data_IF_871426916741
#
_entry.id   IF_871426916741
#
_cell.length_a   1.000
_cell.length_b   1.000
_cell.length_c   1.000
_cell.angle_alpha   90.00
_cell.angle_beta   90.00
_cell.angle_gamma   90.00
#
_symmetry.space_group_name_H-M   'P 1'
#
loop_
_entity.id
_entity.type
_entity.pdbx_description
1 polymer ?
#
# COMPACT_ATOMS: atom_id res chain seq x y z
N UNK A 1 -36.88 34.31 21.26
CA UNK A 1 -35.98 32.67 21.24
C UNK A 1 -35.98 32.13 20.33
N UNK A 2 -34.98 31.88 19.90
CA UNK A 2 -34.00 31.18 18.59
C UNK A 2 -32.81 30.63 19.50
N UNK A 3 -32.86 29.49 19.36
CA UNK A 3 -32.16 28.38 19.42
C UNK A 3 -31.31 28.20 18.23
N UNK A 4 -29.74 28.78 18.40
CA UNK A 4 -29.07 28.21 17.74
C UNK A 4 -27.97 27.09 18.24
N UNK A 5 -28.75 26.07 17.74
CA UNK A 5 -28.74 24.65 17.83
C UNK A 5 -27.19 24.90 17.02
N UNK A 6 -26.01 24.81 17.43
CA UNK A 6 -24.67 24.59 16.79
C UNK A 6 -24.99 23.07 16.40
N UNK A 7 -25.12 22.87 15.21
CA UNK A 7 -24.57 21.51 14.50
C UNK A 7 -23.05 20.99 15.28
N UNK A 8 -23.26 20.52 15.84
CA UNK A 8 -21.86 19.61 16.21
C UNK A 8 -21.43 19.16 14.81
N UNK A 9 -20.70 19.17 13.87
CA UNK A 9 -19.95 18.52 13.03
C UNK A 9 -19.33 17.69 13.94
N UNK A 10 -19.79 16.34 13.41
CA UNK A 10 -19.06 15.46 13.79
C UNK A 10 -17.21 15.05 13.29
N UNK A 11 -16.44 15.02 14.00
CA UNK A 11 -15.30 14.86 13.69
C UNK A 11 -15.41 13.45 12.81
N UNK A 12 -15.02 13.72 11.84
CA UNK A 12 -14.81 12.51 10.50
C UNK A 12 -14.67 11.49 11.38
N UNK A 13 -15.74 9.79 10.88
CA UNK A 13 -15.47 8.60 11.40
C UNK A 13 -14.12 8.32 11.18
N UNK A 14 -13.33 7.82 11.95
CA UNK A 14 -11.96 7.83 12.22
C UNK A 14 -11.86 6.55 11.27
N UNK A 15 -10.40 6.64 10.27
CA UNK A 15 -10.16 6.07 9.28
C UNK A 15 -9.39 5.03 10.30
N UNK A 16 -9.49 3.45 9.60
CA UNK A 16 -8.69 2.28 10.12
C UNK A 16 -7.67 1.66 8.97
N UNK A 17 -6.24 1.81 9.17
CA UNK A 17 -5.86 1.04 7.81
C UNK A 17 -5.16 -0.23 8.11
N UNK A 18 -5.10 -1.24 8.10
CA UNK A 18 -5.07 -2.36 8.30
C UNK A 18 -3.81 -2.63 7.21
N UNK A 19 -3.15 -2.41 6.63
CA UNK A 19 -2.04 -3.22 5.77
C UNK A 19 -0.69 -3.39 6.74
N UNK A 20 -0.51 -4.01 6.92
CA UNK A 20 1.40 -4.16 7.61
C UNK A 20 2.36 -4.00 7.03
N UNK A 21 2.59 -3.46 5.54
CA UNK A 21 3.42 -2.76 4.70
C UNK A 21 3.84 -1.29 5.57
N UNK A 22 4.88 -1.22 6.25
CA UNK A 22 5.82 -0.25 6.53
C UNK A 22 5.68 0.85 5.15
N UNK A 23 6.02 0.56 4.60
CA UNK A 23 6.40 1.46 3.31
C UNK A 23 5.04 2.29 3.29
N UNK A 24 3.54 1.58 2.95
CA UNK A 24 2.52 1.72 2.55
C UNK A 24 2.16 2.75 4.60
N UNK A 25 2.19 2.51 5.51
CA UNK A 25 2.15 2.96 6.48
C UNK A 25 2.64 4.92 6.63
N UNK A 26 3.94 4.66 6.13
CA UNK A 26 4.70 5.61 6.12
C UNK A 26 4.36 6.90 5.19
N UNK A 27 3.89 6.45 3.94
CA UNK A 27 3.02 7.35 3.06
C UNK A 27 1.67 7.78 3.40
N UNK A 28 1.04 7.20 4.37
CA UNK A 28 -0.46 7.58 4.57
C UNK A 28 -0.24 8.35 5.84
N UNK A 29 0.78 8.14 6.45
CA UNK A 29 1.17 9.29 7.54
C UNK A 29 2.30 10.65 6.86
N UNK A 30 2.44 10.20 5.77
CA UNK A 30 3.04 11.41 4.77
C UNK A 30 2.11 12.20 4.52
N UNK A 31 0.93 11.55 3.89
CA UNK A 31 -0.25 12.63 3.35
C UNK A 31 -0.90 12.92 4.55
N UNK A 32 -0.65 13.11 5.98
CA UNK A 32 -1.29 13.79 6.61
C UNK A 32 -2.60 13.43 7.19
N UNK A 33 -2.88 12.28 6.22
CA UNK A 33 -4.46 11.46 6.57
C UNK A 33 -4.37 10.83 8.20
N UNK A 34 -5.38 11.46 8.95
CA UNK A 34 -5.96 10.76 10.43
C UNK A 34 -6.02 9.87 10.46
N UNK A 35 -5.28 8.53 9.94
CA UNK A 35 -5.84 6.85 10.02
C UNK A 35 -5.32 6.44 11.43
N UNK A 36 -5.99 5.81 11.73
CA UNK A 36 -5.56 4.68 13.05
C UNK A 36 -5.20 3.55 12.77
N UNK A 37 -3.46 2.87 12.79
CA UNK A 37 -3.31 2.04 12.27
C UNK A 37 -3.79 0.65 13.12
N UNK A 38 -4.33 -0.15 12.71
CA UNK A 38 -4.50 -1.57 13.65
C UNK A 38 -4.31 -2.68 12.71
N UNK A 39 -2.91 -3.51 12.63
CA UNK A 39 -2.78 -4.58 12.10
C UNK A 39 -3.69 -5.80 12.66
N UNK A 40 -4.45 -6.66 11.20
CA UNK A 40 -4.99 -8.08 11.40
C UNK A 40 -4.18 -8.88 12.30
N UNK A 41 -4.81 -9.59 13.39
CA UNK A 41 -4.56 -10.44 14.37
C UNK A 41 -4.44 -12.07 13.49
N UNK A 42 -4.98 -12.17 12.47
CA UNK A 42 -4.73 -13.33 11.46
C UNK A 42 -4.60 -12.92 10.49
N UNK A 43 -3.40 -14.00 9.63
CA UNK A 43 -3.12 -13.63 8.39
C UNK A 43 -4.25 -13.69 7.04
N UNK A 44 -4.11 -13.32 6.20
CA UNK A 44 -4.81 -13.47 4.80
C UNK A 44 -3.68 -14.23 3.87
N UNK A 45 -3.84 -15.39 3.67
CA UNK A 45 -3.51 -16.08 2.22
C UNK A 45 -4.04 -15.49 0.79
N UNK A 46 -3.28 -14.61 0.85
CA UNK A 46 -3.45 -14.13 -0.84
C UNK A 46 -3.25 -14.61 -1.43
N UNK A 47 -1.88 -15.92 -1.27
CA UNK A 47 -2.10 -16.75 -2.90
C UNK A 47 -2.67 -17.58 -2.68
N UNK A 48 -3.25 -18.30 -1.81
CA UNK A 48 -4.61 -19.23 -2.01
C UNK A 48 -5.83 -18.52 -2.64
N UNK A 49 -6.33 -17.45 -2.19
CA UNK A 49 -7.36 -16.63 -2.65
C UNK A 49 -6.89 -16.40 -4.39
N UNK A 50 -6.07 -16.16 -4.51
CA UNK A 50 -5.52 -15.75 -6.04
C UNK A 50 -5.79 -16.98 -6.77
N UNK A 51 -5.17 -18.42 -6.20
CA UNK A 51 -4.99 -19.69 -6.93
C UNK A 51 -6.53 -20.15 -7.04
N UNK A 52 -7.41 -20.10 -6.30
CA UNK A 52 -8.81 -20.85 -5.94
C UNK A 52 -10.12 -19.70 -6.44
N UNK A 53 -9.78 -18.59 -6.47
CA UNK A 53 -10.87 -17.57 -6.67
C UNK A 53 -10.46 -16.61 -8.02
N UNK A 54 -9.17 -16.40 -8.02
CA UNK A 54 -8.84 -15.64 -9.53
C UNK A 54 -7.94 -16.36 -10.21
N UNK A 55 -7.80 -17.42 -10.53
CA UNK A 55 -6.93 -17.67 -11.51
C UNK A 55 -7.05 -17.41 -12.96
N UNK A 56 -7.89 -17.27 -13.41
CA UNK A 56 -8.25 -16.56 -14.85
C UNK A 56 -8.66 -14.71 -14.90
N UNK A 57 -8.46 -14.79 -13.42
CA UNK A 57 -8.73 -12.97 -13.13
C UNK A 57 -7.84 -12.13 -14.34
N UNK A 58 -7.79 -11.25 -14.82
CA UNK A 58 -6.91 -10.09 -15.21
C UNK A 58 -6.56 -9.02 -13.81
N UNK A 59 -5.46 -8.72 -14.44
CA UNK A 59 -4.50 -8.59 -13.12
C UNK A 59 -5.38 -6.94 -12.19
N UNK A 60 -5.84 -6.41 -13.11
CA UNK A 60 -6.80 -4.96 -11.91
C UNK A 60 -8.13 -5.63 -11.64
N UNK A 61 -8.45 -6.70 -12.04
CA UNK A 61 -9.69 -7.19 -11.09
C UNK A 61 -9.07 -8.27 -10.16
N UNK A 62 -7.83 -8.94 -10.33
CA UNK A 62 -7.31 -9.61 -9.03
C UNK A 62 -7.05 -8.59 -8.34
N UNK A 63 -6.43 -7.66 -8.03
CA UNK A 63 -5.59 -6.56 -6.97
C UNK A 63 -7.15 -6.40 -6.70
N UNK A 64 -7.99 -5.79 -7.50
CA UNK A 64 -9.21 -5.16 -6.66
C UNK A 64 -9.94 -5.88 -5.45
N UNK A 65 -10.30 -7.35 -6.43
CA UNK A 65 -10.95 -8.54 -5.30
C UNK A 65 -9.64 -8.57 -4.32
N UNK A 66 -8.28 -8.57 -3.94
CA UNK A 66 -7.63 -8.68 -3.05
C UNK A 66 -7.77 -7.51 -1.94
N UNK A 67 -7.59 -6.46 -2.47
CA UNK A 67 -8.46 -5.63 -1.68
C UNK A 67 -9.39 -5.03 -0.65
N UNK A 68 -10.21 -5.79 -1.55
CA UNK A 68 -11.60 -6.05 -1.31
C UNK A 68 -11.73 -7.30 0.09
N UNK A 69 -11.06 -8.59 -0.05
CA UNK A 69 -10.95 -9.61 0.64
C UNK A 69 -10.21 -9.41 1.91
N UNK A 70 -8.65 -8.21 1.56
CA UNK A 70 -8.26 -7.98 2.83
C UNK A 70 -8.99 -6.44 3.70
N UNK A 71 -10.01 -5.79 3.01
CA UNK A 71 -10.79 -5.36 3.91
C UNK A 71 -12.01 -6.13 4.68
N UNK A 72 -12.49 -6.91 4.33
CA UNK A 72 -13.54 -7.70 4.69
C UNK A 72 -12.70 -8.84 6.16
N UNK A 73 -11.64 -9.49 5.50
CA UNK A 73 -10.99 -10.25 6.71
C UNK A 73 -10.82 -9.32 7.60
N UNK A 74 -9.97 -8.50 7.30
CA UNK A 74 -9.45 -7.55 8.86
C UNK A 74 -11.16 -6.73 9.39
N UNK A 75 -11.97 -6.32 8.65
CA UNK A 75 -13.51 -6.22 9.57
C UNK A 75 -13.46 -7.16 10.40
N UNK A 76 -13.88 -8.10 10.18
CA UNK A 76 -13.88 -9.61 10.89
C UNK A 76 -12.87 -9.87 12.07
N UNK A 77 -11.90 -9.62 11.72
CA UNK A 77 -10.93 -10.14 12.57
C UNK A 77 -10.70 -8.33 13.78
N UNK A 78 -10.81 -7.37 13.51
CA UNK A 78 -10.74 -6.34 14.33
C UNK A 78 -12.25 -5.97 15.28
N UNK A 79 -13.23 -6.71 14.94
CA UNK A 79 -14.38 -6.77 15.58
C UNK A 79 -14.46 -6.59 16.77
N UNK A 80 -13.93 -7.29 17.26
CA UNK A 80 -14.12 -7.48 19.05
C UNK A 80 -13.11 -6.40 19.58
N UNK A 81 -11.73 -6.44 19.17
CA UNK A 81 -11.17 -5.02 19.21
C UNK A 81 -11.40 -3.74 19.32
N UNK A 82 -12.24 -3.69 18.40
CA UNK A 82 -13.52 -2.13 18.06
C UNK A 82 -14.23 -2.35 19.13
N UNK A 83 -14.55 -3.15 19.21
CA UNK A 83 -16.20 -3.74 20.23
C UNK A 83 -15.73 -3.12 21.54
N UNK A 84 -14.54 -3.57 22.19
CA UNK A 84 -13.73 -3.48 23.05
C UNK A 84 -13.23 -1.83 23.40
N UNK A 85 -12.79 -1.43 22.63
CA UNK A 85 -12.67 0.11 22.95
C UNK A 85 -13.42 0.70 22.37
N UNK A 86 -15.04 0.55 22.04
CA UNK A 86 -16.35 1.62 21.89
C UNK A 86 -16.68 1.24 23.12
N UNK A 87 -16.85 0.11 23.71
CA UNK A 87 -17.43 -0.15 25.54
C UNK A 87 -15.74 1.03 26.68
N UNK A 88 -14.82 0.83 26.26
CA UNK A 88 -14.62 1.07 26.79
C UNK A 88 -14.14 2.69 26.99
N UNK A 89 -13.97 3.63 25.70
CA UNK A 89 -14.13 4.98 25.16
C UNK A 89 -15.40 5.95 25.32
N UNK A 90 -16.47 5.01 25.11
CA UNK A 90 -17.63 5.20 24.79
C UNK A 90 -17.83 6.48 23.55
N UNK A 91 -16.74 6.46 22.75
CA UNK A 91 -16.88 7.72 21.80
C UNK A 91 -17.00 6.61 20.24
N UNK A 92 -17.58 6.79 19.54
CA UNK A 92 -17.90 6.45 17.87
C UNK A 92 -16.41 5.45 17.65
N UNK A 93 -16.42 4.77 17.57
CA UNK A 93 -15.21 3.74 17.14
C UNK A 93 -15.22 3.91 15.56
N UNK A 94 -13.69 3.93 14.94
CA UNK A 94 -13.55 3.86 13.61
C UNK A 94 -14.71 2.87 12.96
N UNK A 95 -15.25 3.46 11.88
CA UNK A 95 -16.35 2.96 11.03
C UNK A 95 -15.93 2.62 9.52
N UNK A 96 -14.86 2.94 9.23
CA UNK A 96 -14.08 2.74 7.82
C UNK A 96 -12.80 2.17 8.08
N UNK A 97 -12.90 0.89 7.29
CA UNK A 97 -12.20 0.40 7.57
C UNK A 97 -10.84 0.61 6.29
N UNK A 98 -10.38 0.43 5.66
CA UNK A 98 -8.77 1.13 4.80
C UNK A 98 -8.44 -0.05 4.14
N UNK A 99 -7.98 -0.99 2.92
CA UNK A 99 -6.67 -1.67 2.99
C UNK A 99 -6.77 -1.68 1.12
N UNK A 100 -5.03 -2.20 0.87
CA UNK A 100 -4.96 -1.60 -0.10
C UNK A 100 -4.35 -2.90 -0.61
N UNK A 101 -4.27 -3.54 -1.81
CA UNK A 101 -3.03 -4.27 -2.29
C UNK A 101 -2.68 -3.25 -3.69
N UNK A 102 -1.10 -4.04 -3.77
CA UNK A 102 -0.42 -3.22 -5.35
C UNK A 102 0.61 -5.23 -6.01
N UNK A 103 0.66 -5.09 -6.97
CA UNK A 103 1.50 -6.09 -7.68
C UNK A 103 1.86 -5.14 -8.81
N UNK A 104 3.25 -6.48 -9.27
CA UNK A 104 3.75 -5.41 -10.47
C UNK A 104 3.88 -6.79 -11.55
N UNK A 105 3.09 -5.37 -12.79
CA UNK A 105 2.71 -6.75 -13.85
C UNK A 105 3.74 -6.00 -15.05
N UNK A 106 3.84 -7.25 -15.51
CA UNK A 106 5.15 -7.64 -16.80
C UNK A 106 4.48 -8.10 -18.02
N UNK A 107 4.24 -7.89 -19.17
CA UNK A 107 3.78 -8.00 -20.45
C UNK A 107 2.26 -8.78 -19.87
N UNK A 108 1.82 -8.39 -19.10
CA UNK A 108 0.48 -8.70 -18.78
C UNK A 108 0.15 -10.04 -18.26
N UNK A 109 1.39 -10.15 -17.10
CA UNK A 109 1.77 -11.27 -16.13
C UNK A 109 2.10 -10.74 -14.72
N UNK A 110 0.98 -10.36 -13.70
CA UNK A 110 2.05 -10.41 -12.30
C UNK A 110 3.00 -10.81 -12.02
N UNK A 111 3.49 -10.17 -11.03
CA UNK A 111 4.68 -10.83 -10.68
C UNK A 111 4.60 -10.64 -9.35
N UNK A 112 4.84 -11.48 -8.55
CA UNK A 112 4.49 -12.08 -7.23
C UNK A 112 6.38 -11.28 -6.17
N UNK A 113 5.95 -11.71 -4.84
CA UNK A 113 7.10 -11.29 -4.53
C UNK A 113 8.41 -12.62 -4.52
N UNK A 114 9.93 -12.52 -4.56
CA UNK A 114 10.81 -13.59 -4.77
C UNK A 114 10.53 -14.49 -3.44
N UNK A 115 10.17 -15.48 -3.81
CA UNK A 115 10.86 -16.49 -2.68
C UNK A 115 12.12 -16.73 -2.08
N UNK A 116 13.27 -16.33 -2.87
CA UNK A 116 14.56 -16.71 -2.75
C UNK A 116 16.00 -15.42 -3.47
N UNK A 117 16.98 -14.68 -2.90
CA UNK A 117 17.73 -14.24 -3.80
C UNK A 117 17.79 -14.35 -5.38
N UNK A 118 18.10 -15.68 -6.00
CA UNK A 118 17.90 -16.10 -7.17
C UNK A 118 17.11 -15.96 -7.70
N UNK A 119 15.59 -16.14 -7.09
CA UNK A 119 14.54 -15.56 -7.79
C UNK A 119 14.45 -14.09 -8.25
N UNK A 120 15.10 -13.72 -7.43
CA UNK A 120 15.11 -11.69 -7.18
C UNK A 120 15.79 -11.67 -8.59
N UNK A 121 16.98 -12.28 -8.47
CA UNK A 121 17.74 -11.76 -9.47
C UNK A 121 17.05 -12.18 -10.97
N UNK A 122 16.87 -13.24 -11.08
CA UNK A 122 15.62 -13.91 -12.42
C UNK A 122 14.68 -12.56 -12.78
N UNK A 123 14.05 -12.32 -12.01
CA UNK A 123 12.86 -11.22 -12.07
C UNK A 123 13.68 -10.21 -12.42
N UNK A 124 14.56 -9.42 -11.38
CA UNK A 124 14.97 -8.05 -12.31
C UNK A 124 15.85 -8.44 -13.46
N UNK A 125 16.65 -9.22 -13.93
CA UNK A 125 17.43 -9.68 -15.35
C UNK A 125 15.80 -9.54 -16.03
N UNK A 126 14.98 -9.76 -15.79
CA UNK A 126 13.97 -9.82 -16.84
C UNK A 126 13.33 -8.65 -17.30
N UNK A 127 13.15 -7.79 -16.44
CA UNK A 127 12.88 -6.46 -15.94
C UNK A 127 13.74 -5.80 -17.08
N UNK A 128 14.84 -5.82 -17.36
CA UNK A 128 15.73 -5.02 -18.27
C UNK A 128 15.12 -4.94 -19.71
N UNK A 129 15.18 -2.74 -19.92
CA UNK A 129 14.85 -2.74 -20.84
C UNK A 129 12.87 -2.52 -21.44
N UNK A 130 12.77 -3.02 -20.45
CA UNK A 130 11.16 -3.25 -20.41
C UNK A 130 10.83 -2.25 -19.45
N UNK A 131 8.78 -2.00 -20.03
CA UNK A 131 7.73 -1.04 -19.50
C UNK A 131 7.70 -2.29 -18.12
N UNK A 132 7.33 -1.57 -17.00
CA UNK A 132 6.80 -2.57 -15.95
C UNK A 132 5.73 -1.42 -15.35
N UNK A 133 4.40 -2.53 -15.01
CA UNK A 133 2.77 -1.58 -14.76
C UNK A 133 2.95 -1.91 -13.32
N UNK A 134 2.96 -1.19 -12.38
CA UNK A 134 1.79 -1.24 -10.96
C UNK A 134 0.56 -1.16 -11.45
N UNK A 135 0.09 -1.92 -10.39
CA UNK A 135 -1.38 -1.91 -10.35
C UNK A 135 -1.69 -2.07 -8.99
N UNK A 136 -2.82 -0.93 -8.64
CA UNK A 136 -2.76 -0.42 -7.21
C UNK A 136 -4.54 -0.74 -7.03
N UNK A 137 -5.05 -1.62 -6.07
CA UNK A 137 -6.11 -1.34 -5.54
C UNK A 137 -6.36 -0.98 -4.25
N UNK A 138 -7.29 0.02 -3.79
CA UNK A 138 -7.98 0.26 -2.56
C UNK A 138 -9.23 -0.31 -2.62
N UNK A 139 -9.50 -0.44 -1.18
CA UNK A 139 -11.10 -0.77 -1.18
C UNK A 139 -11.29 0.19 0.87
N UNK A 140 -12.07 0.26 0.90
CA UNK A 140 -13.07 1.02 1.71
C UNK A 140 -14.17 0.15 2.19
N UNK A 141 -14.47 -0.34 3.40
CA UNK A 141 -15.67 -0.67 4.03
C UNK A 141 -15.60 0.07 4.85
N UNK A 142 -17.58 0.50 4.86
CA UNK A 142 -18.03 0.62 6.04
C UNK A 142 -18.57 -0.05 6.89
N UNK A 143 -18.52 -0.06 7.87
CA UNK A 143 -18.86 -1.39 9.67
C UNK A 143 -20.31 -0.89 9.48
N UNK A 144 -20.57 0.11 9.48
CA UNK A 144 -21.58 0.81 9.92
C UNK A 144 -23.37 0.08 8.78
N UNK A 145 -22.89 0.26 7.81
CA UNK A 145 -23.64 -0.46 6.20
C UNK A 145 -23.46 -1.43 5.92
N UNK A 146 -22.48 -2.17 6.13
CA UNK A 146 -21.74 -3.02 5.37
C UNK A 146 -21.24 -2.55 4.00
N UNK A 147 -21.28 -1.41 3.90
CA UNK A 147 -20.89 -1.45 1.96
C UNK A 147 -19.27 -1.56 2.19
N UNK A 148 -18.97 -1.54 0.45
CA UNK A 148 -17.61 -0.98 0.55
C UNK A 148 -17.50 -0.64 -0.57
N UNK A 149 -16.53 -0.15 -1.04
CA UNK A 149 -15.87 1.07 -2.06
C UNK A 149 -14.68 0.30 -2.28
N UNK A 150 -14.47 1.02 -3.72
CA UNK A 150 -13.19 -0.03 -4.13
C UNK A 150 -12.77 0.62 -5.49
N UNK A 151 -11.33 0.75 -5.89
CA UNK A 151 -11.10 1.30 -6.86
C UNK A 151 -9.49 0.48 -7.39
N UNK A 152 -9.38 1.20 -8.53
CA UNK A 152 -7.84 0.74 -9.12
C UNK A 152 -7.78 1.60 -9.75
N UNK A 153 -5.80 1.87 -9.96
CA UNK A 153 -4.87 3.08 -10.59
C UNK A 153 -3.61 1.90 -11.04
N UNK A 154 -3.00 2.26 -11.66
CA UNK A 154 -2.02 1.93 -12.79
C UNK A 154 -0.55 3.17 -12.65
N UNK A 155 0.20 2.87 -12.37
CA UNK A 155 1.62 3.65 -12.74
C UNK A 155 2.61 2.73 -13.70
N UNK A 156 2.95 3.01 -14.65
CA UNK A 156 4.25 2.29 -15.94
C UNK A 156 5.50 3.01 -15.55
N UNK A 157 6.74 2.32 -16.01
CA UNK A 157 8.01 2.90 -15.00
C UNK A 157 8.84 1.95 -16.39
N UNK A 158 10.04 2.64 -16.77
CA UNK A 158 10.56 1.82 -18.00
C UNK A 158 11.97 1.32 -16.82
N UNK A 159 12.46 0.33 -17.01
CA UNK A 159 13.88 0.13 -16.39
C UNK A 159 14.70 -0.05 -17.70
N UNK A 160 15.87 0.40 -17.27
CA UNK A 160 17.03 0.45 -17.88
C UNK A 160 17.38 -1.07 -18.62
N UNK A 161 18.40 -0.84 -19.93
CA UNK A 161 18.69 -2.17 -20.13
C UNK A 161 20.30 -2.81 -19.78
N UNK A 162 20.04 -4.11 -20.22
CA UNK A 162 21.61 -4.68 -19.83
C UNK A 162 22.63 -4.09 -20.11
N UNK A 163 22.91 -2.80 -20.46
CA UNK A 163 24.28 -1.95 -21.00
C UNK A 163 24.39 -1.32 -19.57
N UNK A 164 23.40 -0.63 -18.95
CA UNK A 164 23.36 -0.14 -17.69
C UNK A 164 22.92 -1.06 -16.37
N UNK A 165 21.87 -1.81 -16.38
CA UNK A 165 21.81 -2.66 -15.37
C UNK A 165 22.39 -4.00 -15.81
N UNK A 166 23.23 -4.27 -15.64
CA UNK A 166 24.49 -5.48 -15.87
C UNK A 166 24.36 -6.78 -14.58
N UNK A 167 24.34 -7.75 -14.94
CA UNK A 167 24.25 -8.53 -14.13
C UNK A 167 25.27 -8.75 -12.87
N UNK A 168 26.62 -8.13 -13.06
CA UNK A 168 26.62 -7.48 -12.10
C UNK A 168 26.04 -7.22 -10.96
N UNK A 169 25.67 -5.98 -11.63
CA UNK A 169 24.96 -4.88 -10.64
C UNK A 169 23.61 -5.46 -10.11
N UNK A 170 22.92 -6.18 -10.77
CA UNK A 170 21.93 -7.03 -10.10
C UNK A 170 22.06 -7.65 -9.39
N UNK A 171 22.98 -8.49 -9.05
CA UNK A 171 23.66 -9.55 -8.04
C UNK A 171 24.32 -8.36 -7.08
N UNK A 172 24.69 -7.51 -6.93
CA UNK A 172 25.10 -6.37 -5.88
C UNK A 172 23.70 -5.51 -5.41
N UNK A 173 22.72 -5.66 -6.02
CA UNK A 173 21.24 -5.22 -5.35
C UNK A 173 20.86 -6.20 -4.81
N UNK A 174 20.77 -7.08 -5.55
CA UNK A 174 20.21 -8.84 -4.59
C UNK A 174 20.80 -8.62 -3.13
N UNK A 175 22.28 -8.97 -3.56
CA UNK A 175 22.63 -9.15 -2.13
C UNK A 175 22.88 -7.69 -1.12
N UNK A 176 22.52 -6.96 -1.65
CA UNK A 176 22.74 -5.68 -0.17
C UNK A 176 20.86 -5.19 -0.45
N UNK A 177 20.16 -5.43 -0.68
CA UNK A 177 18.73 -4.74 -0.71
C UNK A 177 18.25 -5.80 0.27
N UNK A 178 18.27 -5.54 1.54
CA UNK A 178 17.53 -6.19 2.26
C UNK A 178 16.01 -6.34 2.22
N UNK A 179 15.21 -5.98 1.68
CA UNK A 179 14.08 -5.72 1.35
C UNK A 179 13.14 -6.37 -0.23
N UNK A 180 14.57 -6.70 -0.73
CA UNK A 180 14.20 -6.97 -2.44
C UNK A 180 12.99 -8.42 -2.16
N UNK A 181 13.27 -9.21 -1.02
CA UNK A 181 11.99 -10.48 -1.09
C UNK A 181 10.61 -9.88 -0.55
N UNK A 182 11.09 -8.87 0.27
CA UNK A 182 9.68 -8.45 0.83
C UNK A 182 8.96 -7.22 -0.65
N UNK A 183 8.98 -7.19 -1.46
CA UNK A 183 9.00 -6.23 -2.82
C UNK A 183 8.62 -7.11 -3.85
N UNK A 184 7.25 -6.57 -4.25
CA UNK A 184 6.35 -7.13 -5.38
C UNK A 184 7.27 -7.04 -6.57
N UNK A 185 7.27 -8.07 -7.55
CA UNK A 185 8.57 -8.20 -8.88
C UNK A 185 9.98 -8.09 -8.57
N UNK A 186 10.13 -7.93 -6.59
CA UNK A 186 11.96 -7.50 -6.32
C UNK A 186 11.79 -6.27 -6.89
N UNK A 187 10.89 -5.47 -6.87
CA UNK A 187 10.78 -4.52 -6.97
C UNK A 187 11.13 -3.31 -6.16
N UNK A 188 12.26 -3.26 -4.72
CA UNK A 188 12.31 -2.23 -3.61
C UNK A 188 12.64 -1.02 -4.61
N UNK A 189 11.35 0.45 -4.77
CA UNK A 189 11.47 1.11 -5.27
C UNK A 189 11.31 2.48 -3.98
N UNK A 190 10.95 1.88 -2.57
CA UNK A 190 10.39 2.44 -1.19
C UNK A 190 11.38 2.81 -0.85
N UNK A 191 12.38 2.76 -0.15
CA UNK A 191 13.57 2.88 0.42
C UNK A 191 14.92 2.73 0.56
N UNK A 192 15.88 3.12 1.74
CA UNK A 192 17.20 2.96 1.70
C UNK A 192 17.24 1.32 2.29
N UNK A 193 18.37 0.45 2.13
CA UNK A 193 18.49 -0.28 2.57
C UNK A 193 20.01 0.41 3.13
N UNK A 194 20.14 -0.38 4.34
CA UNK A 194 20.97 0.36 5.51
C UNK A 194 21.33 1.65 5.32
N UNK A 195 20.16 2.93 4.75
CA UNK A 195 20.72 4.43 4.38
C UNK A 195 21.45 4.58 3.32
N UNK A 196 21.80 3.32 2.86
CA UNK A 196 21.84 3.24 1.18
C UNK A 196 20.62 3.70 0.03
N UNK A 197 20.32 4.45 -0.74
CA UNK A 197 18.73 4.18 -1.38
C UNK A 197 18.94 3.22 -2.08
N UNK A 198 17.89 2.70 -2.57
CA UNK A 198 16.89 1.63 -3.08
C UNK A 198 18.11 1.69 -4.34
N UNK A 199 18.97 0.64 -4.80
CA UNK A 199 19.65 0.93 -5.66
C UNK A 199 19.18 0.55 -7.28
N UNK A 200 18.21 0.30 -7.50
CA UNK A 200 17.42 -0.23 -8.42
C UNK A 200 16.77 1.08 -9.02
N UNK A 201 15.81 2.20 -8.10
CA UNK A 201 15.43 3.53 -7.97
C UNK A 201 16.45 3.86 -9.36
N UNK A 202 17.69 3.80 -9.47
CA UNK A 202 18.66 4.66 -10.49
C UNK A 202 18.25 4.05 -11.84
N UNK A 203 17.82 2.92 -11.99
CA UNK A 203 17.63 2.01 -13.07
C UNK A 203 16.03 2.50 -13.33
N UNK A 204 15.36 3.10 -12.90
CA UNK A 204 13.75 3.42 -13.29
C UNK A 204 13.71 4.64 -13.87
N UNK A 205 13.23 5.03 -14.94
CA UNK A 205 12.79 5.90 -15.89
C UNK A 205 11.32 6.12 -16.17
N UNK A 206 10.74 7.36 -16.71
CA UNK A 206 9.81 7.73 -17.26
C UNK A 206 8.54 7.39 -16.74
N UNK A 207 8.14 7.62 -15.62
CA UNK A 207 7.26 7.24 -14.40
C UNK A 207 5.90 7.92 -15.17
N UNK A 208 5.10 6.98 -15.26
CA UNK A 208 3.43 7.76 -15.81
C UNK A 208 2.51 6.77 -15.06
N UNK A 209 1.57 7.99 -14.81
CA UNK A 209 0.30 7.57 -14.52
C UNK A 209 -1.08 8.42 -15.10
N UNK A 210 -2.12 7.56 -15.32
CA UNK A 210 -3.22 8.66 -15.87
C UNK A 210 -3.70 9.31 -14.43
N UNK A 211 -3.37 8.89 -13.46
CA UNK A 211 -4.26 9.98 -12.59
C UNK A 211 -2.98 10.91 -11.77
N UNK A 212 -1.64 11.45 -12.53
CA UNK A 212 -0.62 12.05 -12.20
C UNK A 212 0.59 11.43 -10.68
N UNK A 213 -0.06 10.62 -9.92
CA UNK A 213 0.13 9.96 -8.77
C UNK A 213 0.95 8.62 -9.34
N UNK A 214 2.04 8.54 -9.52
CA UNK A 214 3.08 7.65 -10.37
C UNK A 214 3.44 7.11 -8.64
N UNK A 215 3.97 7.78 -7.77
CA UNK A 215 4.28 7.47 -6.15
C UNK A 215 3.21 6.42 -5.58
N UNK A 216 2.44 7.31 -5.44
CA UNK A 216 1.09 6.59 -4.51
C UNK A 216 0.64 5.63 -4.80
N UNK A 217 0.86 5.50 -6.20
CA UNK A 217 0.19 3.68 -7.27
C UNK A 217 1.22 2.90 -6.92
N UNK A 218 2.36 3.39 -7.15
CA UNK A 218 3.25 2.16 -7.10
C UNK A 218 3.83 1.58 -5.57
N UNK A 219 3.40 2.73 -4.95
CA UNK A 219 3.64 2.02 -3.53
C UNK A 219 2.58 1.56 -2.87
N UNK A 220 0.96 1.55 -3.30
CA UNK A 220 -0.10 1.19 -3.15
C UNK A 220 -0.94 1.56 -1.87
N UNK A 221 -0.87 3.01 -2.07
CA UNK A 221 -1.50 4.35 -1.45
C UNK A 221 -1.44 5.40 -2.66
N UNK A 222 -2.34 4.94 -3.37
CA UNK A 222 -3.03 6.43 -4.31
C UNK A 222 -3.85 7.53 -3.47
N UNK A 223 -3.27 8.86 -3.27
CA UNK A 223 -3.82 9.52 -2.48
C UNK A 223 -5.50 9.53 -3.42
N UNK A 224 -5.26 10.12 -4.32
CA UNK A 224 -6.56 10.28 -5.29
C UNK A 224 -7.99 9.62 -5.28
N UNK A 225 -7.36 8.18 -4.92
CA UNK A 225 -8.32 6.70 -4.69
C UNK A 225 -8.63 7.17 -3.72
N UNK A 226 -7.62 7.40 -2.26
CA UNK A 226 -7.64 7.08 -1.12
C UNK A 226 -8.90 7.92 -0.47
N UNK A 227 -9.19 9.50 -1.27
CA UNK A 227 -9.57 10.39 -0.68
C UNK A 227 -11.34 10.25 -1.48
N UNK A 228 -11.80 9.57 -2.39
CA UNK A 228 -12.59 9.14 -3.68
C UNK A 228 -13.00 8.11 -2.37
N UNK A 229 -12.38 7.00 -1.98
CA UNK A 229 -13.26 5.95 -1.74
C UNK A 229 -13.50 6.54 0.06
N UNK A 230 -12.52 7.14 0.69
CA UNK A 230 -12.74 7.71 1.86
C UNK A 230 -14.52 8.67 1.85
N UNK A 231 -14.45 9.23 1.19
CA UNK A 231 -15.41 10.16 0.90
C UNK A 231 -17.02 9.39 0.78
N UNK A 232 -16.68 8.11 -0.37
CA UNK A 232 -17.67 7.37 -0.70
C UNK A 232 -18.35 6.78 0.90
N UNK A 233 -17.20 6.49 1.50
CA UNK A 233 -17.91 5.43 2.55
C UNK A 233 -18.08 6.29 3.92
N UNK A 234 -18.54 7.60 3.48
CA UNK A 234 -18.93 8.30 4.56
C UNK A 234 -18.14 9.35 5.79
N UNK A 235 -16.45 9.38 4.98
CA UNK A 235 -15.41 9.95 5.67
C UNK A 235 -14.80 10.42 4.84
N UNK A 236 -14.81 11.78 4.45
CA UNK A 236 -14.27 12.51 3.43
C UNK A 236 -13.06 13.15 4.30
N UNK A 237 -12.31 12.95 3.37
CA UNK A 237 -10.49 13.84 3.31
C UNK A 237 -10.78 15.09 2.69
N UNK A 238 -10.09 16.18 3.38
CA UNK A 238 -10.12 17.16 2.29
C UNK A 238 -8.99 17.52 1.82
N UNK A 239 -9.19 17.38 0.60
CA UNK A 239 -7.61 16.57 -0.70
C UNK A 239 -6.56 18.34 -0.34
N UNK A 240 -6.68 19.51 0.36
CA UNK A 240 -6.39 20.69 0.40
C UNK A 240 -5.13 20.02 1.38
N UNK A 241 -5.76 19.23 2.40
CA UNK A 241 -5.01 19.05 3.81
C UNK A 241 -4.07 17.60 3.08
N UNK A 242 -4.22 16.78 1.95
CA UNK A 242 -3.22 16.03 1.64
C UNK A 242 -2.02 16.08 1.27
N UNK A 243 -0.78 15.55 1.64
CA UNK A 243 0.39 16.35 1.40
C UNK A 243 0.67 14.87 0.31
N UNK A 244 0.95 15.58 -0.76
CA UNK A 244 1.29 14.66 -1.39
C UNK A 244 2.92 14.73 -1.79
N UNK A 245 3.77 13.54 -1.43
CA UNK A 245 5.20 13.41 -1.16
C UNK A 245 5.41 13.92 -2.81
N UNK A 246 6.18 15.06 -2.74
CA UNK A 246 7.33 15.16 -3.86
C UNK A 246 8.41 14.05 -4.29
N UNK A 247 8.70 14.06 -5.47
CA UNK A 247 10.13 12.74 -6.20
C UNK A 247 11.32 12.76 -4.44
N UNK A 248 11.32 13.71 -3.55
CA UNK A 248 12.31 14.07 -2.55
C UNK A 248 11.53 12.95 -1.20
N UNK A 249 10.86 12.93 -0.60
CA UNK A 249 9.87 12.76 0.50
C UNK A 249 9.19 10.96 0.04
N UNK A 250 10.63 10.28 -0.11
CA UNK A 250 9.79 8.50 -0.09
C UNK A 250 10.18 8.03 1.45
N UNK A 251 9.58 7.46 2.04
CA UNK A 251 9.77 6.57 3.18
C UNK A 251 10.92 6.22 3.29
N UNK A 252 11.49 5.92 4.68
CA UNK A 252 13.14 6.48 4.81
C UNK A 252 14.40 6.84 4.51
N UNK A 253 14.03 8.20 4.45
CA UNK A 253 14.90 9.44 4.97
C UNK A 253 15.13 9.20 6.66
N UNK A 254 16.67 9.93 6.85
CA UNK A 254 17.25 9.61 7.96
C UNK A 254 16.42 10.03 9.69
N UNK A 255 15.44 10.58 8.94
CA UNK A 255 14.33 11.59 10.08
C UNK A 255 13.03 10.06 10.60
N UNK A 256 13.11 9.22 9.98
CA UNK A 256 11.95 8.47 9.87
C UNK A 256 12.60 7.52 11.05
N UNK A 257 12.33 7.69 12.48
CA UNK A 257 12.75 6.51 13.52
C UNK A 257 11.38 5.83 13.72
N UNK A 258 12.39 4.73 13.11
CA UNK A 258 11.93 3.08 13.81
C UNK A 258 11.20 2.69 14.45
N UNK A 259 10.02 3.33 15.26
CA UNK A 259 9.46 2.52 16.19
C UNK A 259 9.27 1.10 16.02
N UNK A 260 10.06 0.20 15.75
CA UNK A 260 9.68 -1.27 16.48
C UNK A 260 10.39 -1.69 18.08
N UNK A 261 9.30 -2.54 18.59
CA UNK A 261 9.58 -2.67 20.07
C UNK A 261 11.04 -3.64 19.47
N UNK A 262 12.00 -3.72 20.21
CA UNK A 262 12.46 -4.25 20.76
C UNK A 262 12.17 -6.03 21.25
N UNK A 263 12.36 -6.97 19.94
CA UNK A 263 12.62 -8.42 21.03
C UNK A 263 13.08 -8.75 22.18
N UNK A 264 12.36 -9.21 22.78
CA UNK A 264 12.24 -9.36 24.03
C UNK A 264 13.56 -10.51 23.78
N UNK A 265 14.76 -10.35 24.89
CA UNK A 265 15.63 -10.95 24.84
C UNK A 265 15.38 -11.90 25.68
N UNK A 266 15.39 -13.37 25.17
CA UNK A 266 15.44 -14.68 25.95
C UNK A 266 16.59 -15.30 26.52
#
# INVERSE_FOLDING_TARGET
>A
MTNNSLEKTSAPAPLVWTSGSAVKLSMISALGVPVRHIEPRTEFDEREFQDTMLADAQTPKMVRALAIEKARHAAADLEEILAEEQARLGEDVPQIILSGDVVVELDGIPLHKPSSPEEAEIRIKSLRGREVRFVSALAALNRKTGEIFSGVTTASMRVDGPDKLTDELVREIVATDTYVLGATGGLNLAGYANGTPAPLRAFIHSPHSPDDDVWGTTFGVPPGLLVKLAAQAGAPIDMASVRIPGHHILPGGPNMVTNRPKPALS
#
